data_IF_776104772862
#
_entry.id   IF_776104772862
#
_cell.length_a   1.000
_cell.length_b   1.000
_cell.length_c   1.000
_cell.angle_alpha   90.00
_cell.angle_beta   90.00
_cell.angle_gamma   90.00
#
_symmetry.space_group_name_H-M   'P 1'
#
loop_
_entity.id
_entity.type
_entity.pdbx_description
1 polymer ?
#
# COMPACT_ATOMS: atom_id res chain seq x y z
N UNK A 1 53.35 -21.08 -7.54
CA UNK A 1 53.42 -22.38 -8.49
C UNK A 1 52.38 -23.16 -6.74
N UNK A 2 50.78 -22.64 -6.58
CA UNK A 2 50.00 -23.09 -5.12
C UNK A 2 48.89 -22.59 -5.84
N UNK A 3 47.96 -22.31 -6.54
CA UNK A 3 47.06 -22.08 -6.72
C UNK A 3 45.93 -22.73 -7.79
N UNK A 4 46.20 -23.86 -7.88
CA UNK A 4 44.92 -24.66 -8.47
C UNK A 4 44.59 -25.53 -7.40
N UNK A 5 44.65 -26.34 -6.56
CA UNK A 5 43.90 -27.34 -5.50
C UNK A 5 42.97 -26.51 -4.73
N UNK A 6 42.89 -24.98 -4.58
CA UNK A 6 41.37 -24.82 -3.97
C UNK A 6 40.13 -24.72 -4.67
N UNK A 7 40.10 -24.96 -6.13
CA UNK A 7 38.44 -25.03 -7.06
C UNK A 7 38.38 -26.40 -7.02
N UNK A 8 39.47 -27.29 -6.90
CA UNK A 8 38.62 -28.67 -7.18
C UNK A 8 38.36 -29.41 -5.99
N UNK A 9 38.16 -28.55 -4.84
CA UNK A 9 37.32 -29.17 -3.50
C UNK A 9 35.97 -28.64 -3.62
N UNK A 10 35.90 -27.41 -3.89
CA UNK A 10 34.32 -26.59 -4.28
C UNK A 10 33.23 -26.89 -5.00
N UNK A 11 33.98 -27.59 -6.44
CA UNK A 11 33.12 -28.48 -6.75
C UNK A 11 32.72 -29.77 -6.43
N UNK A 12 33.41 -30.76 -5.96
CA UNK A 12 32.81 -31.58 -5.30
C UNK A 12 31.78 -31.93 -3.76
N UNK A 13 32.02 -30.84 -3.83
CA UNK A 13 30.72 -30.04 -2.38
C UNK A 13 29.43 -30.08 -2.65
N UNK A 14 29.37 -29.47 -3.88
CA UNK A 14 28.33 -28.47 -4.65
C UNK A 14 27.53 -30.37 -5.64
N UNK A 15 27.95 -30.66 -5.80
CA UNK A 15 27.33 -32.23 -6.24
C UNK A 15 26.63 -33.18 -5.41
N UNK A 16 26.88 -33.30 -4.07
CA UNK A 16 26.44 -33.77 -3.12
C UNK A 16 25.38 -33.72 -2.30
N UNK A 17 24.79 -32.41 -2.99
CA UNK A 17 23.54 -31.31 -2.78
C UNK A 17 22.29 -31.66 -3.10
N UNK A 18 22.40 -31.95 -4.72
CA UNK A 18 21.13 -32.33 -5.60
C UNK A 18 20.42 -33.68 -5.75
N UNK A 19 21.40 -34.62 -5.26
CA UNK A 19 20.65 -36.10 -5.60
C UNK A 19 19.69 -36.48 -4.43
N UNK A 20 19.21 -35.41 -3.70
CA UNK A 20 18.40 -35.92 -2.75
C UNK A 20 16.57 -35.43 -2.86
N UNK A 21 16.41 -35.22 -4.11
CA UNK A 21 14.93 -34.47 -4.22
C UNK A 21 14.51 -34.40 -5.38
N UNK A 22 14.90 -35.60 -6.36
CA UNK A 22 14.24 -36.48 -7.51
C UNK A 22 14.02 -37.81 -7.36
N UNK A 23 13.68 -38.37 -6.88
CA UNK A 23 12.67 -39.06 -6.81
C UNK A 23 11.16 -39.55 -6.32
N UNK A 24 10.24 -38.38 -7.62
CA UNK A 24 8.89 -38.62 -7.58
C UNK A 24 8.74 -39.77 -8.15
N UNK A 25 7.43 -40.80 -7.83
CA UNK A 25 7.14 -41.96 -8.42
C UNK A 25 6.22 -41.57 -9.55
N UNK A 26 6.81 -41.74 -11.01
CA UNK A 26 6.35 -41.81 -12.12
C UNK A 26 4.53 -42.29 -12.47
N UNK A 27 4.07 -43.02 -11.34
CA UNK A 27 2.50 -43.77 -11.23
C UNK A 27 1.86 -43.10 -10.64
N UNK A 28 1.73 -42.01 -10.50
CA UNK A 28 0.48 -41.19 -9.52
C UNK A 28 -0.17 -40.70 -11.04
N UNK A 29 0.10 -40.57 -12.39
CA UNK A 29 -0.84 -39.65 -13.22
C UNK A 29 -2.08 -41.18 -13.65
N UNK A 30 -1.80 -42.66 -13.66
CA UNK A 30 -2.07 -43.77 -14.29
C UNK A 30 -3.61 -43.75 -13.34
N UNK A 31 -3.83 -43.53 -11.72
CA UNK A 31 -4.88 -43.99 -11.44
C UNK A 31 -6.12 -42.32 -11.43
N UNK A 32 -5.65 -41.77 -12.15
CA UNK A 32 -6.77 -40.42 -12.49
C UNK A 32 -7.49 -41.09 -13.49
N UNK A 33 -7.02 -41.43 -14.70
CA UNK A 33 -7.46 -41.90 -15.77
C UNK A 33 -8.42 -42.77 -15.25
N UNK A 34 -8.24 -43.84 -14.80
CA UNK A 34 -9.29 -45.34 -14.81
C UNK A 34 -10.05 -45.02 -13.65
N UNK A 35 -10.88 -43.77 -13.20
CA UNK A 35 -11.59 -43.51 -12.66
C UNK A 35 -12.72 -42.69 -13.25
N UNK A 36 -12.79 -41.62 -14.29
CA UNK A 36 -13.21 -41.46 -15.41
C UNK A 36 -13.62 -42.27 -16.27
N UNK A 37 -13.00 -43.54 -17.07
CA UNK A 37 -13.31 -44.21 -17.60
C UNK A 37 -14.37 -45.39 -16.98
N UNK A 38 -14.47 -45.39 -15.68
CA UNK A 38 -15.73 -46.32 -14.85
C UNK A 38 -17.16 -45.65 -14.73
N UNK A 39 -16.84 -44.34 -14.98
CA UNK A 39 -18.09 -43.54 -14.83
C UNK A 39 -18.97 -43.47 -16.21
N UNK A 40 -18.31 -43.83 -16.77
CA UNK A 40 -18.99 -43.23 -18.53
C UNK A 40 -19.54 -45.15 -19.24
N UNK A 41 -19.12 -46.29 -18.55
CA UNK A 41 -19.79 -47.51 -18.88
C UNK A 41 -21.18 -48.00 -17.77
N UNK A 42 -21.83 -47.34 -16.63
CA UNK A 42 -22.43 -47.50 -15.76
C UNK A 42 -23.56 -46.53 -16.16
N UNK A 43 -23.29 -45.47 -17.46
CA UNK A 43 -24.46 -44.61 -17.52
C UNK A 43 -25.46 -44.96 -19.01
N UNK A 44 -25.40 -45.84 -19.15
CA UNK A 44 -25.93 -46.17 -20.84
C UNK A 44 -26.60 -47.21 -20.54
N UNK A 45 -27.68 -47.93 -19.64
CA UNK A 45 -27.99 -48.94 -19.55
C UNK A 45 -29.46 -48.94 -18.59
N UNK A 46 -30.19 -48.56 -19.00
CA UNK A 46 -31.81 -48.80 -18.82
C UNK A 46 -32.80 -47.95 -19.67
N UNK A 47 -33.77 -48.24 -20.39
CA UNK A 47 -34.44 -47.28 -20.73
C UNK A 47 -35.14 -48.01 -22.28
N UNK A 48 -35.50 -49.07 -22.26
CA UNK A 48 -36.29 -49.90 -23.35
C UNK A 48 -37.60 -51.08 -23.03
N UNK A 49 -38.59 -50.94 -23.41
CA UNK A 49 -39.70 -51.94 -23.46
C UNK A 49 -40.57 -50.94 -22.56
N UNK A 50 -41.92 -50.90 -23.27
CA UNK A 50 -42.51 -51.69 -24.52
C UNK A 50 -43.97 -51.46 -25.12
N UNK A 51 -44.71 -51.61 -26.27
CA UNK A 51 -45.39 -51.91 -26.65
C UNK A 51 -46.75 -52.36 -26.08
N UNK A 52 -48.11 -51.55 -27.12
CA UNK A 52 -48.96 -52.54 -26.78
C UNK A 52 -50.23 -51.65 -26.93
N UNK A 53 -50.77 -51.63 -28.29
CA UNK A 53 -52.22 -51.91 -28.97
C UNK A 53 -53.67 -51.63 -28.27
N UNK A 54 -54.39 -51.37 -28.91
CA UNK A 54 -55.60 -51.32 -29.32
C UNK A 54 -56.76 -50.63 -29.18
N UNK A 55 -57.38 -49.17 -29.69
CA UNK A 55 -58.40 -48.76 -29.84
C UNK A 55 -59.42 -49.79 -29.63
N UNK A 56 -61.17 -49.79 -29.64
CA UNK A 56 -61.79 -49.69 -30.59
C UNK A 56 -63.01 -48.36 -30.40
N UNK A 57 -63.67 -48.13 -31.50
CA UNK A 57 -64.79 -47.17 -31.78
C UNK A 57 -66.11 -47.51 -30.89
N UNK A 58 -66.72 -46.63 -30.46
CA UNK A 58 -68.09 -46.47 -30.99
C UNK A 58 -68.84 -45.02 -30.95
N UNK A 59 -69.56 -44.92 -31.82
CA UNK A 59 -70.44 -43.89 -32.01
C UNK A 59 -71.17 -43.50 -30.61
N UNK A 60 -71.65 -42.25 -30.96
CA UNK A 60 -73.23 -41.85 -30.95
C UNK A 60 -74.15 -40.52 -30.57
N UNK A 61 -74.19 -39.62 -32.00
CA UNK A 61 -75.14 -38.84 -31.75
C UNK A 61 -74.62 -37.68 -31.31
N UNK A 62 -75.39 -36.66 -31.96
CA UNK A 62 -75.37 -34.89 -32.29
C UNK A 62 -76.56 -34.61 -31.49
N UNK A 63 -76.21 -33.42 -30.68
CA UNK A 63 -77.56 -32.77 -30.23
C UNK A 63 -77.11 -31.45 -30.33
N UNK A 64 -77.42 -30.62 -31.44
CA UNK A 64 -77.41 -29.40 -32.15
C UNK A 64 -77.85 -28.48 -30.49
N UNK A 65 -76.96 -27.53 -30.27
CA UNK A 65 -77.44 -26.71 -29.14
C UNK A 65 -76.48 -25.53 -30.02
N UNK A 66 -77.83 -24.29 -29.98
CA UNK A 66 -77.31 -22.73 -30.36
C UNK A 66 -76.43 -22.62 -29.78
N UNK A 67 -75.76 -21.91 -30.60
CA UNK A 67 -74.55 -20.92 -30.52
C UNK A 67 -75.29 -19.49 -29.34
N UNK A 68 -74.83 -19.74 -28.61
CA UNK A 68 -74.74 -18.30 -27.43
C UNK A 68 -73.58 -17.77 -27.63
N UNK A 69 -73.76 -15.83 -28.67
CA UNK A 69 -72.87 -14.98 -28.63
C UNK A 69 -71.98 -15.32 -27.08
N UNK A 70 -71.26 -15.36 -26.55
CA UNK A 70 -70.33 -15.18 -25.68
C UNK A 70 -69.67 -14.27 -26.07
N UNK A 71 -69.80 -12.90 -26.37
CA UNK A 71 -68.79 -11.73 -26.25
C UNK A 71 -67.62 -11.81 -24.90
N UNK A 72 -66.57 -12.73 -24.90
CA UNK A 72 -65.61 -12.88 -24.47
C UNK A 72 -65.08 -11.43 -23.62
N UNK A 73 -65.35 -11.24 -22.73
CA UNK A 73 -64.81 -9.99 -22.38
C UNK A 73 -63.24 -10.65 -21.65
N UNK A 74 -62.77 -11.05 -22.29
CA UNK A 74 -61.18 -11.22 -22.03
C UNK A 74 -60.62 -10.28 -20.75
N UNK A 75 -60.97 -10.85 -19.36
CA UNK A 75 -60.51 -10.49 -18.55
C UNK A 75 -59.28 -11.39 -18.14
N UNK A 76 -58.38 -11.42 -18.73
CA UNK A 76 -57.38 -12.30 -18.27
C UNK A 76 -57.03 -11.75 -16.88
N UNK A 77 -56.64 -12.70 -16.02
CA UNK A 77 -55.86 -11.86 -14.53
C UNK A 77 -54.94 -11.31 -14.67
N UNK A 78 -55.12 -10.14 -14.63
CA UNK A 78 -53.97 -9.13 -14.61
C UNK A 78 -52.98 -9.33 -13.37
N UNK A 79 -51.89 -10.10 -13.49
CA UNK A 79 -50.89 -9.91 -13.34
C UNK A 79 -50.12 -8.53 -12.00
N UNK A 80 -50.08 -8.31 -10.43
CA UNK A 80 -49.69 -6.99 -10.07
C UNK A 80 -48.05 -7.10 -9.95
N UNK A 81 -47.48 -6.34 -10.53
CA UNK A 81 -45.90 -6.20 -9.96
C UNK A 81 -45.20 -5.00 -9.79
N UNK A 82 -44.33 -4.87 -8.93
CA UNK A 82 -44.01 -3.95 -8.59
C UNK A 82 -43.47 -3.05 -9.27
N UNK A 83 -43.33 -1.91 -10.23
CA UNK A 83 -42.22 -1.32 -10.66
C UNK A 83 -41.46 -0.67 -9.77
N UNK A 84 -40.16 -0.14 -10.63
CA UNK A 84 -38.84 0.50 -10.11
C UNK A 84 -38.64 1.99 -11.52
N UNK A 85 -37.89 2.98 -11.02
CA UNK A 85 -37.26 3.77 -12.23
C UNK A 85 -35.90 3.32 -11.22
N UNK A 86 -35.27 3.43 -12.77
CA UNK A 86 -33.21 2.73 -12.08
C UNK A 86 -33.12 4.04 -11.42
N UNK A 87 -32.37 3.92 -10.16
CA UNK A 87 -31.77 4.77 -9.27
C UNK A 87 -30.55 4.98 -9.78
N UNK A 88 -29.26 5.83 -9.04
CA UNK A 88 -27.84 5.86 -9.77
C UNK A 88 -27.01 4.87 -8.89
N UNK A 89 -26.05 4.57 -9.55
CA UNK A 89 -25.13 4.20 -8.95
C UNK A 89 -23.34 4.80 -9.62
N UNK A 90 -22.41 4.88 -8.52
CA UNK A 90 -21.43 5.25 -8.83
C UNK A 90 -20.70 3.90 -9.19
N UNK A 91 -20.22 3.82 -10.73
CA UNK A 91 -19.27 2.94 -11.03
C UNK A 91 -17.76 3.43 -10.89
N UNK A 92 -16.78 2.94 -9.82
CA UNK A 92 -15.75 3.04 -10.23
C UNK A 92 -14.58 2.63 -11.35
N UNK A 93 -14.22 2.91 -12.28
CA UNK A 93 -12.91 2.06 -13.12
C UNK A 93 -11.73 2.16 -12.07
N UNK A 94 -11.37 1.30 -11.39
CA UNK A 94 -10.16 0.93 -10.86
C UNK A 94 -9.30 -0.36 -11.63
N UNK A 95 -7.98 0.22 -10.68
CA UNK A 95 -6.94 -0.66 -11.12
C UNK A 95 -6.57 -0.96 -9.87
N UNK A 96 -6.35 -2.63 -9.12
CA UNK A 96 -6.16 -3.71 -8.27
C UNK A 96 -4.92 -3.50 -8.22
N UNK A 97 -4.29 -3.23 -7.00
CA UNK A 97 -2.83 -3.57 -6.73
C UNK A 97 -2.31 -3.74 -5.26
N UNK A 98 -1.54 -4.52 -5.50
CA UNK A 98 -0.69 -4.71 -4.42
C UNK A 98 0.61 -4.16 -3.72
N UNK A 99 0.85 -4.45 -2.43
CA UNK A 99 2.09 -4.30 -2.28
C UNK A 99 3.07 -4.01 -0.71
N UNK A 100 4.21 -3.75 -0.73
CA UNK A 100 4.34 -3.21 0.56
C UNK A 100 4.24 -1.75 1.48
N UNK A 101 3.93 -1.58 2.65
CA UNK A 101 4.04 -0.49 3.18
C UNK A 101 5.72 -0.04 3.79
N UNK A 102 6.39 0.69 3.22
CA UNK A 102 7.59 1.31 3.54
C UNK A 102 7.78 2.52 4.26
N UNK A 103 8.93 2.67 4.44
CA UNK A 103 9.46 3.69 5.18
C UNK A 103 9.52 5.23 3.93
N UNK A 104 9.13 6.09 3.63
CA UNK A 104 9.26 6.94 2.82
C UNK A 104 10.49 7.60 2.93
N UNK A 105 10.99 7.69 4.08
CA UNK A 105 12.95 8.14 4.05
C UNK A 105 13.10 7.35 5.54
N UNK A 106 14.11 7.08 5.46
CA UNK A 106 14.89 6.53 6.75
C UNK A 106 16.03 7.14 6.89
N UNK A 107 16.53 7.44 7.89
CA UNK A 107 17.72 7.47 8.57
C UNK A 107 18.16 6.72 9.37
N UNK A 108 19.53 6.24 9.00
CA UNK A 108 20.61 4.79 10.15
C UNK A 108 21.57 6.11 10.43
N UNK A 109 21.51 6.01 11.97
CA UNK A 109 22.11 6.41 13.12
C UNK A 109 23.22 5.76 13.29
N UNK A 110 24.56 5.54 13.12
CA UNK A 110 26.02 4.93 13.92
C UNK A 110 27.10 5.84 14.53
N UNK A 111 27.24 5.26 15.26
CA UNK A 111 28.17 5.70 16.22
C UNK A 111 29.54 6.51 15.69
N UNK A 112 29.64 7.56 15.34
CA UNK A 112 30.59 8.53 14.94
C UNK A 112 32.06 8.20 16.01
N UNK A 113 32.26 7.32 17.26
CA UNK A 113 33.35 7.28 17.39
C UNK A 113 33.18 5.96 17.28
N UNK A 114 34.30 4.87 17.01
CA UNK A 114 34.74 3.81 16.89
C UNK A 114 35.07 2.96 18.13
N UNK A 115 35.01 1.89 18.59
CA UNK A 115 35.42 1.28 19.70
C UNK A 115 35.10 1.58 20.99
N UNK A 116 34.40 2.17 21.41
CA UNK A 116 33.88 2.80 23.14
C UNK A 116 32.12 2.39 22.81
N UNK A 117 32.29 1.67 24.39
CA UNK A 117 30.83 0.79 24.78
C UNK A 117 29.67 1.93 25.02
N UNK A 118 28.56 1.04 24.46
CA UNK A 118 27.77 2.01 24.96
C UNK A 118 27.40 1.41 25.94
N UNK A 119 27.06 2.92 26.74
CA UNK A 119 26.67 2.94 28.28
C UNK A 119 25.29 2.86 28.60
N UNK A 120 24.90 3.49 27.56
CA UNK A 120 23.34 3.83 28.21
C UNK A 120 22.33 3.76 27.03
N UNK A 121 21.24 3.12 26.71
CA UNK A 121 20.60 3.76 25.55
C UNK A 121 18.98 4.36 26.20
N UNK A 122 18.91 5.27 25.67
CA UNK A 122 17.62 6.16 26.20
C UNK A 122 16.47 6.22 25.44
N UNK A 123 16.11 5.16 24.26
CA UNK A 123 14.76 4.52 23.44
C UNK A 123 14.69 3.82 23.19
N UNK A 124 13.83 3.49 23.00
CA UNK A 124 13.33 2.07 22.43
C UNK A 124 12.22 2.02 20.97
N UNK A 125 12.50 0.61 20.06
CA UNK A 125 11.61 0.74 18.98
C UNK A 125 10.34 1.36 19.36
N UNK A 126 9.62 2.17 18.67
CA UNK A 126 8.69 2.44 18.23
C UNK A 126 8.36 4.01 19.09
N UNK A 127 9.76 4.71 19.87
CA UNK A 127 9.75 5.66 20.18
C UNK A 127 9.82 6.98 19.44
N UNK A 128 8.76 8.27 19.32
CA UNK A 128 9.18 9.06 18.83
C UNK A 128 10.09 10.46 19.33
N UNK A 129 11.36 10.40 18.24
CA UNK A 129 12.26 11.41 18.67
C UNK A 129 12.20 12.67 17.61
N UNK A 130 12.81 13.64 18.30
CA UNK A 130 13.09 14.81 17.69
C UNK A 130 14.48 15.02 17.14
N UNK A 131 14.95 15.61 16.24
CA UNK A 131 15.94 16.19 15.67
C UNK A 131 17.24 16.60 16.59
N UNK A 132 18.25 16.31 17.19
CA UNK A 132 19.59 16.35 18.35
C UNK A 132 18.92 15.63 19.76
N UNK A 133 17.94 15.16 19.81
CA UNK A 133 17.72 14.22 21.02
C UNK A 133 18.84 12.97 21.13
N UNK A 134 19.23 13.12 22.61
CA UNK A 134 20.33 12.01 22.75
C UNK A 134 19.52 10.69 22.55
N UNK A 135 20.06 9.73 21.71
CA UNK A 135 19.94 7.93 21.91
C UNK A 135 20.31 7.04 22.50
N UNK A 136 21.68 7.19 22.90
CA UNK A 136 22.48 6.42 23.50
C UNK A 136 23.60 7.42 23.64
N UNK A 137 24.29 7.19 24.83
CA UNK A 137 25.88 7.43 25.60
C UNK A 137 26.53 6.41 25.68
N UNK A 138 27.74 6.62 24.85
CA UNK A 138 28.76 6.34 24.73
C UNK A 138 29.63 6.33 26.33
N UNK A 139 30.49 5.30 26.93
CA UNK A 139 31.49 5.56 27.72
C UNK A 139 32.35 6.78 27.35
N UNK A 140 32.49 8.11 27.87
CA UNK A 140 33.12 9.24 27.45
C UNK A 140 34.20 9.27 28.47
N UNK A 141 34.75 8.42 29.42
CA UNK A 141 35.72 8.54 30.03
C UNK A 141 37.20 8.94 29.90
N UNK A 142 37.87 8.27 28.65
CA UNK A 142 38.92 8.66 28.17
C UNK A 142 39.12 9.80 27.01
N UNK A 143 37.50 9.98 26.84
CA UNK A 143 37.59 11.27 25.58
C UNK A 143 37.33 12.34 26.91
N UNK A 144 36.60 12.84 27.89
CA UNK A 144 36.95 13.71 29.12
C UNK A 144 38.31 13.91 29.47
N UNK A 145 38.84 12.83 29.44
CA UNK A 145 40.42 12.92 30.24
C UNK A 145 41.52 13.51 29.10
N UNK A 146 41.31 12.99 28.09
CA UNK A 146 42.17 13.42 26.72
C UNK A 146 41.97 14.96 26.68
N UNK A 147 40.20 15.38 26.58
CA UNK A 147 40.33 16.86 26.78
C UNK A 147 40.58 17.46 27.68
N UNK A 148 40.87 17.37 28.94
CA UNK A 148 41.13 17.56 29.95
C UNK A 148 42.40 17.88 30.08
N UNK A 149 43.46 17.11 29.75
CA UNK A 149 44.66 17.25 29.19
C UNK A 149 45.53 18.08 27.90
N UNK A 150 44.32 17.91 26.92
CA UNK A 150 44.51 18.92 25.91
C UNK A 150 44.21 20.50 26.16
N UNK A 151 43.36 20.93 26.94
CA UNK A 151 42.84 22.23 28.05
C UNK A 151 44.42 22.84 28.63
N UNK A 152 44.91 21.72 29.88
CA UNK A 152 45.80 21.83 30.23
C UNK A 152 47.36 22.31 28.99
N UNK A 153 47.28 21.54 28.34
CA UNK A 153 48.52 21.59 27.28
C UNK A 153 48.23 23.31 26.42
N UNK A 154 46.98 23.83 26.34
CA UNK A 154 46.64 25.20 26.23
C UNK A 154 46.84 26.30 27.22
N UNK A 155 46.62 25.92 28.15
CA UNK A 155 47.03 26.80 29.32
C UNK A 155 48.92 27.31 29.45
N UNK A 156 49.42 26.05 29.59
CA UNK A 156 50.37 25.64 29.38
C UNK A 156 50.96 26.82 27.60
N UNK A 157 50.78 26.71 26.76
CA UNK A 157 51.09 27.28 25.44
C UNK A 157 50.55 29.04 25.63
N UNK A 158 49.46 29.64 26.12
CA UNK A 158 48.89 30.60 26.48
C UNK A 158 49.94 31.51 27.59
N UNK A 159 50.19 31.07 28.56
CA UNK A 159 51.34 31.25 29.59
C UNK A 159 52.73 31.30 29.03
N UNK A 160 53.33 30.60 28.02
CA UNK A 160 54.30 30.89 27.57
C UNK A 160 54.29 31.86 26.34
N UNK A 161 53.38 32.17 25.58
CA UNK A 161 53.21 33.18 24.69
C UNK A 161 53.22 34.67 25.23
N UNK A 162 52.56 34.47 26.25
CA UNK A 162 52.49 35.68 27.64
C UNK A 162 53.88 36.18 27.50
N UNK A 163 54.68 35.41 28.20
CA UNK A 163 56.12 35.42 28.56
C UNK A 163 56.35 35.79 27.15
N UNK A 164 56.60 35.55 26.44
CA UNK A 164 57.65 35.60 25.13
C UNK A 164 57.13 37.51 24.65
N UNK A 165 55.79 37.36 24.51
CA UNK A 165 55.05 38.62 24.54
C UNK A 165 55.44 39.75 25.68
N UNK A 166 55.41 39.46 26.43
CA UNK A 166 56.32 40.29 27.92
C UNK A 166 58.10 40.42 27.47
N UNK A 167 58.47 39.49 27.11
CA UNK A 167 59.79 39.57 26.62
C UNK A 167 60.30 40.59 25.50
N UNK A 168 59.27 40.74 24.32
CA UNK A 168 59.65 41.08 23.29
C UNK A 168 59.07 42.73 23.73
N UNK A 169 58.09 43.02 24.54
CA UNK A 169 57.25 44.69 24.93
C UNK A 169 58.53 45.01 25.55
N UNK A 170 59.31 44.18 26.34
CA UNK A 170 60.17 45.14 27.17
C UNK A 170 61.56 45.24 26.41
N UNK A 171 61.96 44.72 25.17
CA UNK A 171 62.94 44.72 24.65
C UNK A 171 62.84 45.12 23.53
N UNK A 172 61.71 45.55 22.65
CA UNK A 172 61.38 46.69 21.73
C UNK A 172 62.15 48.09 21.95
N UNK A 173 61.42 48.54 23.03
CA UNK A 173 62.09 50.50 23.46
C UNK A 173 63.48 50.41 23.54
N UNK A 174 64.25 49.23 23.99
CA UNK A 174 65.43 49.10 24.44
C UNK A 174 66.23 49.45 22.98
N UNK A 175 65.55 49.17 21.67
CA UNK A 175 66.47 49.18 20.30
C UNK A 175 66.30 50.33 20.12
N UNK A 176 65.23 51.39 20.57
CA UNK A 176 65.06 53.19 20.20
C UNK A 176 66.15 53.76 20.91
N UNK A 177 67.27 53.09 21.86
CA UNK A 177 68.39 54.05 22.28
C UNK A 177 69.09 53.19 22.34
N UNK A 178 69.25 51.84 21.09
CA UNK A 178 70.93 51.62 21.04
C UNK A 178 71.31 51.12 22.04
N UNK A 179 70.36 50.49 22.68
CA UNK A 179 71.20 49.37 24.03
C UNK A 179 70.77 47.85 23.47
N UNK A 180 70.54 47.09 22.79
CA UNK A 180 70.02 46.27 22.07
C UNK A 180 70.35 45.86 20.29
N UNK A 181 70.65 45.19 19.82
CA UNK A 181 70.87 44.92 18.20
C UNK A 181 69.63 44.61 17.85
N UNK A 182 69.08 44.59 16.68
CA UNK A 182 67.84 44.58 15.75
C UNK A 182 68.42 43.55 15.84
N UNK A 183 69.07 42.28 15.56
CA UNK A 183 69.07 40.82 15.34
C UNK A 183 68.59 40.30 16.95
N UNK A 184 68.84 40.77 17.93
CA UNK A 184 67.79 40.61 19.07
C UNK A 184 66.86 40.79 19.52
N UNK A 185 65.91 41.63 18.68
CA UNK A 185 64.30 42.17 18.83
C UNK A 185 63.88 41.03 17.68
N UNK A 186 64.73 41.00 16.64
CA UNK A 186 64.12 39.97 15.75
C UNK A 186 63.98 38.94 16.09
N UNK A 187 64.85 38.18 17.08
CA UNK A 187 64.60 36.62 17.89
C UNK A 187 64.06 36.85 18.53
N UNK A 188 63.41 37.83 19.54
CA UNK A 188 62.07 37.61 20.26
C UNK A 188 60.68 38.05 19.48
N UNK A 189 61.17 39.03 18.61
CA UNK A 189 59.83 39.03 17.88
C UNK A 189 59.45 37.36 17.08
N UNK A 190 60.64 37.07 16.40
CA UNK A 190 60.11 35.26 15.73
C UNK A 190 59.79 34.19 17.40
N UNK A 191 60.09 34.43 18.11
CA UNK A 191 60.19 33.55 19.31
C UNK A 191 58.30 34.36 19.73
N UNK A 192 58.07 35.35 19.98
CA UNK A 192 56.52 35.66 20.19
C UNK A 192 55.87 35.04 18.92
N UNK A 193 56.20 34.68 17.97
CA UNK A 193 54.94 34.46 16.90
C UNK A 193 54.88 33.04 16.91
N UNK A 194 56.39 32.15 17.06
CA UNK A 194 56.35 31.24 17.47
C UNK A 194 55.55 30.61 18.45
N UNK A 195 55.67 31.31 19.97
CA UNK A 195 54.71 30.80 20.82
C UNK A 195 53.14 30.99 20.71
N UNK A 196 52.81 32.24 19.72
CA UNK A 196 51.52 32.15 19.13
C UNK A 196 50.84 30.75 18.27
N UNK A 197 51.95 30.58 17.48
CA UNK A 197 51.46 29.31 16.04
C UNK A 197 51.14 28.30 17.33
N UNK A 198 52.16 28.23 18.49
CA UNK A 198 51.89 26.53 19.25
C UNK A 198 50.55 27.22 20.17
N UNK A 199 50.18 28.18 20.50
CA UNK A 199 48.70 28.97 21.06
C UNK A 199 47.55 28.42 20.04
N UNK A 200 48.00 28.66 18.83
CA UNK A 200 46.63 28.44 18.01
C UNK A 200 46.68 26.59 17.35
N UNK A 201 47.76 25.66 17.79
CA UNK A 201 47.79 24.60 17.56
C UNK A 201 47.17 24.19 18.67
N UNK A 202 47.81 24.60 19.81
CA UNK A 202 46.71 23.44 21.34
C UNK A 202 45.66 23.46 21.34
N UNK A 203 44.88 25.14 20.56
CA UNK A 203 43.48 25.37 20.40
C UNK A 203 42.89 24.69 19.55
N UNK A 204 43.60 24.66 18.77
CA UNK A 204 42.77 23.12 17.61
C UNK A 204 42.45 21.93 18.39
N UNK A 205 43.89 21.72 18.99
CA UNK A 205 43.61 20.12 19.76
C UNK A 205 42.42 20.09 20.92
N UNK A 206 42.02 20.92 21.58
CA UNK A 206 41.05 21.56 22.37
C UNK A 206 39.78 21.12 21.33
N UNK A 207 39.51 21.34 20.28
CA UNK A 207 37.90 21.79 19.39
C UNK A 207 38.35 20.03 19.33
N UNK A 208 39.22 19.73 18.80
CA UNK A 208 39.27 18.17 18.23
C UNK A 208 38.47 17.28 19.21
N UNK A 209 39.16 17.25 20.35
CA UNK A 209 38.77 16.58 21.76
C UNK A 209 37.40 16.93 22.39
N UNK A 210 37.14 18.07 22.27
CA UNK A 210 35.96 18.66 22.28
C UNK A 210 34.76 18.24 21.55
N UNK A 211 34.64 17.81 20.18
CA UNK A 211 34.07 17.14 19.34
C UNK A 211 34.01 15.97 19.50
N UNK A 212 35.73 15.28 19.66
CA UNK A 212 35.11 13.44 20.02
C UNK A 212 34.78 13.36 21.25
N UNK A 213 34.79 14.12 22.53
CA UNK A 213 33.59 14.16 23.01
C UNK A 213 32.12 14.09 23.43
N UNK A 214 31.62 15.41 22.61
CA UNK A 214 30.60 15.57 22.16
C UNK A 214 30.25 14.42 20.88
N UNK A 215 30.91 13.88 19.90
CA UNK A 215 30.29 12.55 19.38
C UNK A 215 30.03 11.54 20.64
N UNK A 216 30.29 11.22 21.84
CA UNK A 216 29.79 10.03 22.55
C UNK A 216 28.74 10.38 23.19
N UNK A 217 27.79 10.89 23.07
CA UNK A 217 26.48 11.27 22.29
C UNK A 217 26.13 11.01 21.21
N UNK A 218 25.41 9.67 21.21
CA UNK A 218 24.19 9.36 19.81
C UNK A 218 23.18 10.10 19.84
N UNK A 219 22.84 11.18 18.67
CA UNK A 219 21.50 11.68 18.78
C UNK A 219 20.97 11.34 17.44
N UNK A 220 19.84 11.79 17.27
CA UNK A 220 18.97 11.53 16.25
C UNK A 220 19.41 13.33 15.10
N UNK A 221 19.68 12.12 13.80
CA UNK A 221 19.49 13.54 12.97
C UNK A 221 18.63 13.76 12.24
N UNK A 222 17.31 13.37 12.47
CA UNK A 222 16.17 13.79 12.08
C UNK A 222 14.95 13.46 13.20
N UNK A 223 13.97 14.35 12.90
CA UNK A 223 12.96 13.99 13.54
C UNK A 223 12.26 12.75 13.29
N UNK A 224 11.65 11.49 13.96
CA UNK A 224 10.46 10.61 13.42
C UNK A 224 10.71 9.67 14.80
N UNK A 225 10.21 8.33 14.00
CA UNK A 225 10.31 7.23 14.77
C UNK A 225 10.98 6.38 15.17
N UNK A 226 11.82 5.77 15.87
CA UNK A 226 13.03 4.42 15.77
C UNK A 226 11.95 3.27 15.07
N UNK A 227 12.46 2.72 14.05
CA UNK A 227 12.03 1.33 13.48
C UNK A 227 12.84 0.22 13.72
N UNK A 228 14.24 0.60 14.22
CA UNK A 228 14.99 -0.68 14.67
C UNK A 228 16.15 0.11 15.52
N UNK A 229 16.50 -0.55 16.45
CA UNK A 229 17.43 -0.19 17.52
C UNK A 229 18.69 -1.92 17.57
N UNK A 230 19.46 -1.58 17.15
CA UNK A 230 20.38 -2.43 17.42
C UNK A 230 21.56 -2.56 18.70
N UNK A 231 21.81 -1.02 18.74
CA UNK A 231 22.08 -0.43 20.01
C UNK A 231 21.79 -1.29 21.53
N UNK A 232 23.07 -1.80 22.25
CA UNK A 232 22.92 -2.77 23.04
C UNK A 232 23.65 -2.39 24.36
N UNK A 233 23.67 -2.17 25.65
CA UNK A 233 24.68 -1.80 26.56
C UNK A 233 25.93 -2.65 26.67
N UNK A 234 27.02 -2.09 26.62
CA UNK A 234 28.12 -2.81 26.51
C UNK A 234 28.69 -3.29 25.23
N UNK A 235 27.75 -3.06 24.31
CA UNK A 235 28.32 -3.32 23.11
C UNK A 235 29.40 -2.25 22.51
N UNK A 236 30.57 -2.61 21.51
CA UNK A 236 31.09 -1.46 21.09
C UNK A 236 30.75 -1.14 19.87
N UNK A 237 31.27 0.60 20.10
CA UNK A 237 30.71 0.91 17.98
C UNK A 237 31.62 0.38 17.04
N UNK A 238 31.09 0.05 16.32
CA UNK A 238 31.89 -1.02 15.32
C UNK A 238 32.00 0.14 13.45
N UNK A 239 30.87 1.23 13.69
CA UNK A 239 30.26 1.79 12.68
C UNK A 239 29.16 1.57 11.69
N UNK A 240 28.89 0.15 12.49
CA UNK A 240 27.00 -0.19 11.87
C UNK A 240 26.24 0.59 13.05
N UNK A 241 25.47 0.90 11.74
CA UNK A 241 23.57 1.53 12.32
C UNK A 241 23.53 0.77 13.31
N UNK A 242 23.50 1.80 14.41
CA UNK A 242 22.61 1.28 15.88
C UNK A 242 21.49 1.15 16.19
N UNK A 243 20.58 2.56 15.24
CA UNK A 243 19.02 3.01 15.14
C UNK A 243 18.67 3.21 14.01
N UNK A 244 17.81 2.78 13.40
CA UNK A 244 17.00 3.16 12.13
C UNK A 244 15.54 4.24 12.79
N UNK A 245 15.41 5.41 11.61
CA UNK A 245 14.50 6.08 11.81
C UNK A 245 13.73 6.48 10.82
N UNK A 246 12.74 5.93 10.86
CA UNK A 246 11.34 6.57 10.03
C UNK A 246 11.64 8.24 10.20
N UNK A 247 11.77 8.67 9.31
CA UNK A 247 11.86 10.15 9.07
C UNK A 247 9.94 10.74 9.12
N UNK A 248 9.79 11.45 10.20
CA UNK A 248 8.45 11.76 10.52
C UNK A 248 7.70 11.17 10.76
N UNK A 249 7.57 10.10 10.54
CA UNK A 249 6.85 8.38 10.84
C UNK A 249 6.01 8.22 9.40
N UNK A 250 6.75 8.83 8.46
CA UNK A 250 6.03 9.13 7.03
C UNK A 250 6.39 7.46 6.06
N UNK A 251 5.15 7.11 5.87
CA UNK A 251 4.64 5.63 5.51
C UNK A 251 4.57 5.88 3.70
N UNK A 252 4.69 5.43 3.28
CA UNK A 252 4.25 4.76 2.07
C UNK A 252 3.93 4.06 1.40
N UNK A 253 2.78 3.12 0.42
CA UNK A 253 2.68 2.14 0.18
C UNK A 253 3.16 1.85 -1.34
N UNK A 254 3.93 0.84 -1.47
CA UNK A 254 4.77 0.72 -2.78
C UNK A 254 3.83 -0.38 -3.33
N UNK A 255 3.27 -0.17 -4.58
CA UNK A 255 2.17 -1.04 -4.98
C UNK A 255 2.54 -1.52 -6.56
N UNK A 256 3.00 -2.23 -6.61
CA UNK A 256 3.43 -2.88 -8.08
C UNK A 256 2.19 -3.30 -8.95
N UNK A 257 2.41 -2.79 -10.14
CA UNK A 257 1.53 -2.48 -11.39
C UNK A 257 2.40 -3.45 -12.51
N UNK A 258 1.43 -3.65 -13.18
CA UNK A 258 1.47 -4.25 -14.31
C UNK A 258 2.14 -2.51 -15.50
N UNK A 259 2.90 -2.69 -16.38
CA UNK A 259 3.35 -1.88 -17.24
C UNK A 259 2.34 -0.81 -18.19
N UNK A 260 1.34 -2.10 -18.42
CA UNK A 260 -0.01 -1.63 -19.24
C UNK A 260 -1.30 -0.51 -18.23
N UNK A 261 -1.05 -1.17 -16.46
CA UNK A 261 -1.92 -0.56 -16.11
C UNK A 261 -0.93 0.83 -15.19
N UNK A 262 0.42 0.59 -15.32
CA UNK A 262 1.32 2.04 -14.34
C UNK A 262 0.80 3.20 -15.54
N UNK A 263 0.89 3.15 -17.33
CA UNK A 263 0.75 3.71 -17.94
C UNK A 263 -0.69 4.69 -17.47
N UNK A 264 -2.00 3.73 -17.24
CA UNK A 264 -2.88 5.00 -16.72
C UNK A 264 -2.84 5.57 -15.50
N UNK A 265 -1.93 5.40 -14.38
CA UNK A 265 -2.33 5.82 -13.24
C UNK A 265 -1.27 7.04 -13.46
N UNK A 266 -1.33 8.33 -12.90
CA UNK A 266 -1.08 9.42 -12.89
C UNK A 266 -0.45 10.36 -11.27
N UNK A 267 0.52 10.53 -11.05
CA UNK A 267 0.98 11.64 -9.93
C UNK A 267 -0.41 12.68 -9.35
N UNK A 268 -0.54 12.16 -8.38
CA UNK A 268 -1.17 12.99 -7.40
C UNK A 268 -2.86 11.92 -7.44
N UNK A 269 -2.92 11.03 -8.11
CA UNK A 269 -4.18 10.14 -8.11
C UNK A 269 -4.49 10.07 -6.86
N UNK A 270 -6.02 9.56 -6.37
CA UNK A 270 -6.17 8.89 -5.33
C UNK A 270 -5.96 7.30 -5.40
N UNK A 271 -5.38 6.52 -4.24
CA UNK A 271 -5.01 4.90 -4.19
C UNK A 271 -6.18 5.09 -2.68
N UNK A 272 -7.09 3.85 -2.52
CA UNK A 272 -7.31 3.36 -1.96
C UNK A 272 -6.69 1.75 -1.31
N UNK A 273 -6.17 2.08 0.37
CA UNK A 273 -5.28 0.66 0.70
C UNK A 273 -6.22 0.31 1.98
N UNK A 274 -6.30 -1.20 1.54
CA UNK A 274 -6.94 -1.99 2.81
C UNK A 274 -6.01 -2.16 3.44
N UNK A 275 -6.82 -1.31 5.09
CA UNK A 275 -6.24 -1.64 6.26
C UNK A 275 -6.98 -2.58 7.05
N UNK A 276 -7.19 -3.82 6.63
CA UNK A 276 -7.89 -4.73 7.53
C UNK A 276 -9.33 -4.46 6.96
N UNK A 277 -10.64 -3.70 7.55
CA UNK A 277 -12.00 -3.51 7.05
C UNK A 277 -11.74 -2.09 6.82
N UNK A 278 -10.93 -1.23 7.25
CA UNK A 278 -10.87 0.26 7.17
C UNK A 278 -9.75 0.98 5.86
N UNK A 279 -10.75 1.77 5.28
CA UNK A 279 -9.93 2.01 3.55
C UNK A 279 -9.03 3.48 4.29
N UNK A 280 -8.24 3.32 3.57
CA UNK A 280 -7.33 4.61 3.91
C UNK A 280 -7.36 5.04 2.63
N UNK A 281 -7.28 6.38 2.10
CA UNK A 281 -6.77 7.20 0.93
C UNK A 281 -5.64 7.88 0.98
N UNK A 282 -4.48 7.38 0.49
CA UNK A 282 -3.42 7.98 0.00
C UNK A 282 -3.23 8.22 -1.29
N UNK A 283 -2.29 9.39 -1.85
CA UNK A 283 -2.14 9.56 -3.22
C UNK A 283 -0.57 9.29 -3.83
N UNK A 284 -0.89 9.17 -5.12
CA UNK A 284 0.03 8.88 -5.73
C UNK A 284 1.50 9.74 -5.89
N UNK A 285 2.45 9.89 -5.44
CA UNK A 285 3.54 10.93 -5.39
C UNK A 285 4.55 10.67 -6.47
N UNK A 286 4.68 9.02 -6.55
CA UNK A 286 5.67 9.07 -7.94
C UNK A 286 5.52 7.58 -8.41
N UNK A 287 6.11 7.29 -9.33
CA UNK A 287 5.78 6.02 -10.67
C UNK A 287 7.49 6.11 -10.56
N UNK A 288 7.67 4.19 -9.89
CA UNK A 288 9.05 3.85 -10.40
C UNK A 288 9.61 4.42 -11.96
N UNK A 289 10.54 5.12 -12.52
CA UNK A 289 10.87 5.24 -13.92
C UNK A 289 11.67 3.65 -14.34
N UNK A 290 11.80 3.24 -12.87
CA UNK A 290 12.57 1.25 -13.29
C UNK A 290 11.47 0.56 -13.47
N UNK A 291 11.35 -0.50 -13.75
CA UNK A 291 10.55 -1.39 -14.24
C UNK A 291 11.33 -2.71 -12.83
N UNK A 292 10.97 -3.40 -11.93
CA UNK A 292 11.59 -4.73 -11.10
C UNK A 292 11.27 -5.75 -11.82
N UNK A 293 12.58 -6.52 -10.70
CA UNK A 293 12.80 -7.99 -11.72
C UNK A 293 11.38 -8.97 -12.30
N UNK A 294 10.45 -8.58 -11.84
CA UNK A 294 9.02 -9.18 -12.22
C UNK A 294 8.59 -8.44 -13.67
N UNK A 295 9.27 -7.23 -14.29
CA UNK A 295 9.13 -6.44 -15.40
C UNK A 295 8.09 -5.82 -14.42
N UNK A 296 7.22 -5.00 -13.37
CA UNK A 296 6.33 -4.36 -12.71
C UNK A 296 6.81 -3.32 -12.42
N UNK A 297 6.57 -2.11 -12.59
CA UNK A 297 6.72 -0.70 -12.17
C UNK A 297 6.05 -0.50 -11.05
N UNK A 298 6.70 0.34 -9.95
CA UNK A 298 6.28 0.50 -8.52
C UNK A 298 5.79 1.73 -8.57
N UNK A 299 4.75 1.78 -7.96
CA UNK A 299 3.75 3.11 -7.62
C UNK A 299 3.98 3.54 -6.03
N UNK A 300 4.60 4.74 -5.78
CA UNK A 300 4.57 5.20 -4.67
C UNK A 300 3.55 6.04 -3.85
N UNK A 301 2.39 5.64 -3.35
CA UNK A 301 1.60 6.41 -2.81
C UNK A 301 1.65 6.65 -1.12
N UNK A 302 1.81 7.97 -0.82
CA UNK A 302 2.15 8.65 0.12
C UNK A 302 0.53 8.15 1.13
N UNK A 303 0.89 7.68 2.26
CA UNK A 303 -0.15 7.77 3.64
C UNK A 303 0.08 8.45 4.51
N UNK A 304 -1.64 9.09 5.06
CA UNK A 304 -1.80 9.73 5.88
C UNK A 304 -1.14 9.62 7.09
N UNK A 305 -0.70 10.58 7.77
CA UNK A 305 -0.12 10.25 9.14
C UNK A 305 -0.68 9.87 10.13
N UNK A 306 -0.75 8.48 11.10
CA UNK A 306 -1.44 8.08 12.55
C UNK A 306 -2.56 7.02 11.61
N UNK A 307 -2.19 6.63 10.14
CA UNK A 307 -2.63 4.96 10.05
C UNK A 307 -2.77 4.31 10.45
N UNK A 308 -3.03 3.31 10.48
CA UNK A 308 -3.03 1.98 11.84
C UNK A 308 -2.37 0.82 10.84
N UNK A 309 -0.90 1.63 10.00
CA UNK A 309 -0.26 0.42 9.40
C UNK A 309 1.37 0.63 9.48
N UNK A 310 1.72 -0.71 9.54
CA UNK A 310 3.21 0.02 10.04
C UNK A 310 3.95 -0.54 8.69
N UNK A 311 5.55 -0.47 8.56
CA UNK A 311 6.54 -0.58 7.67
C UNK A 311 6.61 -1.93 7.38
N UNK A 312 6.92 -3.17 6.59
CA UNK A 312 6.70 -4.31 6.16
C UNK A 312 5.42 -4.83 6.03
N UNK A 313 4.36 -4.28 6.45
CA UNK A 313 2.93 -4.83 5.85
C UNK A 313 2.97 -5.08 4.44
N UNK A 314 2.21 -5.99 4.17
CA UNK A 314 1.55 -6.21 2.77
C UNK A 314 0.30 -6.16 2.64
N UNK A 315 0.05 -4.89 1.91
CA UNK A 315 -1.85 -4.65 1.85
C UNK A 315 -2.18 -4.50 0.30
N UNK A 316 -3.38 -4.64 -0.11
CA UNK A 316 -4.10 -4.76 -1.24
C UNK A 316 -4.64 -3.16 -1.40
N UNK A 317 -5.03 -2.59 -2.52
CA UNK A 317 -5.33 -1.72 -2.92
C UNK A 317 -5.81 -1.10 -4.19
N UNK A 318 -6.58 -0.51 -4.39
CA UNK A 318 -7.31 0.32 -5.71
C UNK A 318 -6.95 1.57 -6.27
N UNK A 319 -6.71 1.99 -7.33
CA UNK A 319 -6.26 3.06 -8.19
C UNK A 319 -7.61 3.42 -8.66
N UNK A 320 -7.96 5.05 -8.62
CA UNK A 320 -9.51 4.78 -8.93
C UNK A 320 -8.93 5.88 -10.37
N UNK A 321 -9.20 5.25 -11.38
CA UNK A 321 -9.15 5.82 -12.74
C UNK A 321 -10.01 6.98 -13.00
N UNK A 322 -11.73 6.59 -12.96
CA UNK A 322 -12.46 7.31 -12.88
C UNK A 322 -14.17 6.87 -12.13
N UNK A 323 -14.44 8.05 -11.77
CA UNK A 323 -16.02 7.65 -11.65
C UNK A 323 -16.78 8.34 -12.75
N UNK A 324 -17.94 7.42 -12.70
CA UNK A 324 -19.22 7.72 -12.99
C UNK A 324 -20.02 7.63 -12.66
N UNK A 325 -21.34 8.25 -12.70
CA UNK A 325 -22.67 7.86 -12.21
C UNK A 325 -23.64 7.31 -13.27
N UNK A 326 -24.29 6.36 -13.28
CA UNK A 326 -24.77 5.66 -14.32
C UNK A 326 -26.43 5.40 -13.49
N UNK A 327 -27.30 5.04 -14.32
CA UNK A 327 -28.63 4.75 -13.98
C UNK A 327 -28.31 3.38 -13.25
N UNK A 328 -28.83 3.06 -12.40
CA UNK A 328 -29.00 1.52 -11.69
C UNK A 328 -30.02 0.95 -11.65
N UNK A 329 -29.71 -0.43 -11.30
CA UNK A 329 -31.17 -1.24 -11.16
C UNK A 329 -30.71 -2.27 -9.81
N UNK A 330 -31.15 -2.60 -9.27
CA UNK A 330 -31.24 -4.01 -8.22
C UNK A 330 -31.07 -5.10 -8.67
N UNK A 331 -29.54 -6.54 -8.46
CA UNK A 331 -29.72 -7.06 -9.76
C UNK A 331 -30.18 -7.92 -9.87
N UNK A 332 -31.30 -7.87 -8.69
CA UNK A 332 -32.70 -8.93 -8.78
C UNK A 332 -33.74 -8.72 -9.69
N UNK A 333 -33.41 -7.33 -10.71
CA UNK A 333 -34.25 -6.61 -11.56
C UNK A 333 -34.09 -7.37 -12.96
N UNK A 334 -32.27 -8.01 -12.87
CA UNK A 334 -31.70 -8.39 -14.14
C UNK A 334 -31.73 -9.88 -14.43
N UNK A 335 -32.37 -10.30 -15.70
CA UNK A 335 -32.39 -11.76 -15.60
C UNK A 335 -31.23 -12.43 -16.94
N UNK A 336 -30.28 -13.09 -16.55
CA UNK A 336 -29.31 -13.37 -17.57
C UNK A 336 -30.17 -14.64 -18.59
N UNK A 337 -29.89 -14.62 -19.75
CA UNK A 337 -30.56 -15.40 -20.69
C UNK A 337 -29.29 -15.76 -21.86
N UNK A 338 -29.43 -16.58 -22.49
CA UNK A 338 -28.41 -17.50 -23.26
C UNK A 338 -27.14 -16.01 -23.18
N UNK A 339 -26.73 -16.23 -22.24
CA UNK A 339 -25.64 -15.19 -22.02
C UNK A 339 -25.68 -13.64 -22.27
N UNK A 340 -26.99 -13.00 -22.38
CA UNK A 340 -27.42 -11.61 -22.09
C UNK A 340 -27.71 -11.21 -21.19
N UNK A 341 -28.09 -9.83 -20.64
CA UNK A 341 -28.42 -9.66 -19.52
C UNK A 341 -30.04 -8.77 -19.85
N UNK A 342 -31.20 -9.20 -19.44
CA UNK A 342 -32.09 -8.52 -19.32
C UNK A 342 -32.93 -7.69 -18.51
N UNK A 343 -33.60 -6.81 -18.39
CA UNK A 343 -35.03 -6.66 -17.90
C UNK A 343 -36.33 -6.67 -17.82
N UNK A 344 -37.07 -6.48 -17.69
CA UNK A 344 -38.40 -6.15 -17.97
C UNK A 344 -38.74 -4.89 -17.61
N UNK A 345 -38.64 -4.15 -19.21
CA UNK A 345 -39.80 -2.85 -18.96
C UNK A 345 -40.80 -2.76 -18.89
N UNK A 346 -41.59 -1.54 -18.66
CA UNK A 346 -42.52 -1.61 -18.73
C UNK A 346 -43.65 -0.67 -19.57
N UNK A 347 -44.02 -0.57 -20.20
CA UNK A 347 -44.28 0.34 -21.79
C UNK A 347 -46.28 0.41 -21.38
N UNK A 348 -46.69 1.67 -21.37
CA UNK A 348 -48.14 1.89 -20.87
C UNK A 348 -48.92 1.50 -22.05
N UNK A 349 -50.00 0.97 -21.63
CA UNK A 349 -50.92 0.51 -23.11
C UNK A 349 -52.09 1.41 -22.91
N UNK A 350 -52.39 1.39 -24.19
CA UNK A 350 -54.36 2.51 -24.25
C UNK A 350 -55.33 1.69 -24.11
N UNK A 351 -55.24 0.30 -23.31
CA UNK A 351 -56.35 -0.91 -22.99
C UNK A 351 -57.06 -0.18 -22.15
N UNK A 352 -56.05 -0.06 -20.64
CA UNK A 352 -57.08 0.83 -19.74
C UNK A 352 -56.02 1.87 -18.82
N UNK A 353 -56.12 2.86 -18.21
CA UNK A 353 -55.20 3.39 -17.33
C UNK A 353 -54.83 2.43 -16.25
N UNK A 354 -53.30 2.47 -15.88
CA UNK A 354 -52.90 1.61 -15.08
C UNK A 354 -52.27 0.51 -15.58
N UNK A 355 -52.64 -0.48 -16.81
CA UNK A 355 -52.18 -1.39 -17.04
C UNK A 355 -50.92 -1.34 -18.51
N UNK A 356 -49.98 -2.24 -18.38
CA UNK A 356 -48.47 -1.84 -18.83
C UNK A 356 -48.30 -3.45 -19.76
N UNK A 357 -47.54 -3.05 -20.56
CA UNK A 357 -47.00 -3.77 -21.40
C UNK A 357 -45.64 -4.64 -20.97
N UNK A 358 -45.50 -5.48 -20.76
CA UNK A 358 -44.21 -6.12 -20.28
C UNK A 358 -43.10 -6.33 -21.78
N UNK A 359 -42.21 -5.83 -21.93
CA UNK A 359 -41.08 -5.78 -22.99
C UNK A 359 -39.66 -6.10 -22.00
N UNK A 360 -39.07 -7.05 -23.46
CA UNK A 360 -37.98 -7.67 -22.40
C UNK A 360 -36.97 -6.79 -23.26
N UNK A 361 -36.32 -5.96 -22.80
CA UNK A 361 -35.47 -5.46 -22.77
C UNK A 361 -33.97 -5.41 -22.47
N UNK A 362 -32.82 -5.73 -23.56
CA UNK A 362 -31.24 -5.73 -23.16
C UNK A 362 -30.69 -4.88 -22.42
N UNK A 363 -30.22 -4.72 -21.73
CA UNK A 363 -29.35 -4.31 -20.71
C UNK A 363 -27.63 -4.80 -21.57
N UNK A 364 -27.17 -3.50 -21.05
CA UNK A 364 -25.72 -3.74 -20.75
C UNK A 364 -24.98 -3.24 -19.35
N UNK A 365 -24.57 -4.12 -18.69
CA UNK A 365 -24.01 -4.57 -17.38
C UNK A 365 -22.66 -3.39 -17.42
N UNK A 366 -22.94 -2.19 -16.85
CA UNK A 366 -21.55 -1.14 -16.65
C UNK A 366 -20.47 -1.70 -15.50
N UNK A 367 -20.92 -1.60 -14.50
CA UNK A 367 -20.10 -2.30 -13.51
C UNK A 367 -21.17 -2.79 -12.20
N UNK A 368 -20.82 -2.90 -11.32
CA UNK A 368 -21.60 -3.08 -9.97
C UNK A 368 -21.55 -2.01 -8.16
N UNK A 369 -22.42 -0.98 -8.22
CA UNK A 369 -22.33 -0.88 -6.71
C UNK A 369 -23.27 -1.74 -5.18
N UNK A 370 -22.61 -2.44 -4.75
CA UNK A 370 -23.39 -3.11 -3.76
C UNK A 370 -24.47 -4.47 -4.46
N UNK A 371 -24.91 -4.26 -3.97
CA UNK A 371 -26.72 -4.90 -5.17
C UNK A 371 -27.33 -4.59 -5.85
N UNK A 372 -26.33 -3.35 -6.37
CA UNK A 372 -27.15 -2.43 -7.68
C UNK A 372 -26.25 -2.49 -9.01
N UNK A 373 -26.89 -2.86 -10.02
CA UNK A 373 -25.94 -2.87 -11.18
C UNK A 373 -26.34 -1.53 -12.03
N UNK A 374 -25.02 -1.19 -12.38
CA UNK A 374 -25.31 0.22 -13.40
C UNK A 374 -25.74 -0.29 -14.71
N UNK A 375 -26.38 0.40 -15.53
CA UNK A 375 -26.91 0.00 -16.75
C UNK A 375 -27.26 1.07 -17.62
N UNK A 376 -26.99 0.57 -19.15
CA UNK A 376 -27.32 1.50 -20.26
C UNK A 376 -29.05 2.35 -19.95
N UNK A 377 -29.82 1.57 -19.48
CA UNK A 377 -30.86 2.33 -19.22
C UNK A 377 -31.17 3.22 -19.55
N UNK A 378 -32.32 3.90 -19.57
CA UNK A 378 -32.76 5.80 -19.61
C UNK A 378 -33.71 5.41 -17.84
N UNK A 379 -32.82 6.73 -17.55
CA UNK A 379 -33.19 7.08 -15.85
C UNK A 379 -34.74 7.10 -15.88
N UNK A 380 -35.35 7.64 -17.03
CA UNK A 380 -36.89 7.35 -16.84
C UNK A 380 -37.95 5.85 -16.88
N UNK A 381 -37.10 5.22 -17.52
CA UNK A 381 -37.50 3.57 -17.82
C UNK A 381 -38.41 2.92 -16.32
N UNK A 382 -39.54 2.29 -16.85
CA UNK A 382 -39.96 1.80 -15.66
C UNK A 382 -39.73 0.25 -16.14
N UNK A 383 -38.93 -0.49 -15.08
CA UNK A 383 -38.81 -1.74 -14.83
C UNK A 383 -39.80 -2.30 -13.76
N UNK A 384 -39.81 -3.86 -13.68
CA UNK A 384 -39.88 -4.78 -12.69
C UNK A 384 -38.93 -4.47 -11.71
N UNK A 385 -39.44 -4.38 -10.50
CA UNK A 385 -38.62 -4.77 -9.17
C UNK A 385 -37.75 -5.65 -8.83
N UNK A 386 -38.34 -6.64 -9.44
CA UNK A 386 -37.80 -8.59 -9.27
C UNK A 386 -38.16 -9.20 -10.65
N UNK A 387 -36.85 -10.07 -11.08
CA UNK A 387 -37.16 -10.72 -12.63
C UNK A 387 -38.17 -11.97 -11.59
N UNK A 388 -39.66 -11.44 -12.40
CA UNK A 388 -40.61 -12.44 -12.16
C UNK A 388 -39.76 -13.81 -13.35
N UNK A 389 -39.92 -14.85 -12.43
CA UNK A 389 -39.70 -15.80 -13.43
C UNK A 389 -41.01 -16.38 -14.24
N UNK A 390 -41.77 -15.74 -14.08
CA UNK A 390 -43.73 -15.98 -14.47
C UNK A 390 -44.00 -14.97 -15.82
N UNK A 391 -43.05 -14.11 -16.26
CA UNK A 391 -43.46 -13.06 -16.82
C UNK A 391 -43.09 -13.32 -17.95
N UNK A 392 -43.80 -13.19 -19.26
CA UNK A 392 -43.79 -13.48 -20.59
C UNK A 392 -43.55 -12.26 -21.26
N UNK A 393 -42.99 -11.73 -22.27
CA UNK A 393 -43.06 -10.84 -23.46
C UNK A 393 -44.49 -10.77 -23.78
N UNK A 394 -44.61 -8.97 -23.65
CA UNK A 394 -46.05 -9.05 -24.06
C UNK A 394 -47.64 -9.12 -22.98
N UNK A 395 -47.13 -9.79 -21.87
CA UNK A 395 -47.76 -10.12 -20.49
C UNK A 395 -48.70 -8.17 -20.57
N UNK A 396 -49.66 -8.18 -19.98
CA UNK A 396 -50.19 -7.42 -19.55
C UNK A 396 -50.38 -7.15 -18.15
N UNK A 397 -49.88 -6.47 -17.39
CA UNK A 397 -49.53 -6.29 -15.95
C UNK A 397 -50.05 -4.54 -15.20
N UNK A 398 -50.29 -4.99 -14.32
CA UNK A 398 -50.96 -3.93 -13.23
C UNK A 398 -49.40 -3.48 -12.04
N UNK A 399 -49.55 -2.25 -11.98
CA UNK A 399 -48.06 -1.82 -11.46
C UNK A 399 -49.35 -1.06 -10.10
N UNK A 400 -48.81 -2.42 -9.33
CA UNK A 400 -49.20 -2.27 -7.60
C UNK A 400 -48.64 -0.87 -6.91
N UNK A 401 -47.22 -0.69 -6.85
CA UNK A 401 -46.84 0.05 -6.59
C UNK A 401 -45.47 0.70 -7.67
N UNK A 402 -45.12 1.99 -7.73
CA UNK A 402 -43.48 2.71 -7.90
C UNK A 402 -42.90 2.95 -6.77
N UNK A 403 -41.90 2.23 -6.87
CA UNK A 403 -41.10 2.61 -5.71
C UNK A 403 -40.11 3.61 -6.80
N UNK A 404 -39.78 5.08 -6.37
CA UNK A 404 -38.74 5.64 -6.64
C UNK A 404 -37.58 5.28 -6.31
N UNK A 405 -36.23 4.61 -6.58
CA UNK A 405 -34.88 4.76 -5.63
C UNK A 405 -34.41 5.84 -5.67
N UNK A 406 -35.01 6.26 -4.27
CA UNK A 406 -34.42 7.75 -4.19
C UNK A 406 -32.94 7.05 -3.18
N UNK A 407 -32.36 7.91 -3.20
CA UNK A 407 -30.78 8.17 -2.87
C UNK A 407 -30.90 8.01 -1.25
N UNK A 408 -30.76 7.27 -0.60
CA UNK A 408 -30.80 6.96 1.17
C UNK A 408 -29.33 8.36 1.24
N UNK A 409 -29.98 9.53 1.31
CA UNK A 409 -29.12 10.42 2.38
C UNK A 409 -29.03 9.94 3.36
N UNK A 410 -28.42 9.34 4.25
CA UNK A 410 -28.19 8.92 5.65
C UNK A 410 -27.41 10.36 6.52
N UNK A 411 -28.29 11.80 6.66
CA UNK A 411 -27.93 12.79 7.04
C UNK A 411 -28.73 11.79 8.63
N UNK A 412 -27.10 11.54 9.53
CA UNK A 412 -26.91 11.37 10.52
C UNK A 412 -26.82 12.45 11.68
N UNK A 413 -27.95 13.21 11.70
CA UNK A 413 -28.41 14.24 12.49
C UNK A 413 -28.12 13.76 14.33
N UNK A 414 -26.89 14.30 14.26
CA UNK A 414 -26.10 14.03 15.83
C UNK A 414 -27.07 15.21 16.56
N UNK A 415 -27.97 15.37 17.35
CA UNK A 415 -29.03 15.87 18.33
C UNK A 415 -28.22 15.63 19.45
N UNK A 416 -27.28 17.32 19.73
CA UNK A 416 -27.09 17.58 21.28
C UNK A 416 -27.32 17.04 22.32
N UNK A 417 -27.20 16.53 23.24
CA UNK A 417 -27.26 16.82 24.54
C UNK A 417 -25.96 16.73 25.42
#
# INVERSE_FOLDING_TARGET
>A
MDDKNSNESLEKRLDGAFDKYTKFPWWLPIGALALVALGLVLGLGIGRVSDGDKAPNDNVVGTSVKSLDYQEANTAPVMSVEAITPGSAVISDAIDASGIIAARHTAQVSGRVTGAAIEQVLVEVGDQVRAGQVLAILDSSSFKDSHIQAQADLDQAIASAEKAHADLARTEPLLQIDAISRQQVDAYRTAAKQADATVIAAKAKVNNTATSLNNAKITAPVSGIISERQAQVGVLTSGNPLFTIIKDGALEWQATLAPNNAAKISIGQEATIMAGNTPIIGKVTRLSPTANQGREITAHVAIPQGAPLSAGMYQTGKFVLSQSSAPAVPTSAIMTTDGYDYVWSLTPTDQAEGLYKVVRTKVDILGYDGDKAATNLPPDALIVAKSAGFLAENDIVRVATVNANAPHSSTHQIAGQ
#
